data_IF_127802944645
#
_entry.id   IF_127802944645
#
_cell.length_a   1.000
_cell.length_b   1.000
_cell.length_c   1.000
_cell.angle_alpha   90.00
_cell.angle_beta   90.00
_cell.angle_gamma   90.00
#
_symmetry.space_group_name_H-M   'P 1'
#
loop_
_entity.id
_entity.type
_entity.pdbx_description
1 polymer ?
#
# COMPACT_ATOMS: atom_id res chain seq x y z
N UNK A 1 2.01 24.21 12.51
CA UNK A 1 3.11 22.75 12.34
C UNK A 1 2.23 22.03 12.49
N UNK A 2 1.04 22.02 13.43
CA UNK A 2 -0.20 20.92 13.96
C UNK A 2 -0.91 20.21 12.61
N UNK A 3 -1.11 21.04 11.32
CA UNK A 3 -1.50 20.51 10.53
C UNK A 3 -0.90 19.71 9.47
N UNK A 4 -0.33 19.61 9.76
CA UNK A 4 0.63 17.89 9.21
C UNK A 4 1.10 17.37 9.98
N UNK A 5 1.03 16.97 11.33
CA UNK A 5 0.98 16.09 11.98
C UNK A 5 0.39 15.18 12.28
N UNK A 6 -0.82 15.62 12.57
CA UNK A 6 -2.24 14.92 12.65
C UNK A 6 -2.42 14.12 11.56
N UNK A 7 -2.54 14.36 10.44
CA UNK A 7 -2.25 13.66 9.09
C UNK A 7 -1.49 12.87 8.94
N UNK A 8 -0.22 13.09 9.37
CA UNK A 8 1.39 12.24 9.41
C UNK A 8 0.94 11.08 10.23
N UNK A 9 0.79 11.24 11.44
CA UNK A 9 0.49 10.54 12.69
C UNK A 9 -0.59 9.39 12.44
N UNK A 10 -1.91 9.73 11.87
CA UNK A 10 -2.93 8.88 11.47
C UNK A 10 -2.16 7.99 10.10
N UNK A 11 -1.65 8.47 9.01
CA UNK A 11 -0.93 7.81 7.87
C UNK A 11 0.08 6.35 8.55
N UNK A 12 0.86 7.06 9.58
CA UNK A 12 1.53 5.95 9.85
C UNK A 12 1.18 5.25 10.93
N UNK A 13 0.00 5.61 11.97
CA UNK A 13 -0.69 4.67 12.23
C UNK A 13 -1.54 3.71 11.31
N UNK A 14 -2.13 4.06 10.63
CA UNK A 14 -3.07 3.27 9.82
C UNK A 14 -1.99 1.92 8.67
N UNK A 15 -0.86 2.40 8.60
CA UNK A 15 0.32 1.93 7.76
C UNK A 15 0.49 0.75 8.77
N UNK A 16 0.88 1.06 10.10
CA UNK A 16 1.23 0.16 11.03
C UNK A 16 0.58 -1.17 11.39
N UNK A 17 -0.97 -0.69 11.17
CA UNK A 17 -2.10 -1.55 11.32
C UNK A 17 -2.22 -2.31 9.86
N UNK A 18 -2.37 -1.55 8.94
CA UNK A 18 -3.11 -2.42 7.73
C UNK A 18 -1.62 -2.88 7.06
N UNK A 19 -0.22 -2.80 7.24
CA UNK A 19 0.83 -3.71 6.54
C UNK A 19 1.05 -4.94 7.12
N UNK A 20 0.82 -5.51 8.22
CA UNK A 20 0.80 -6.54 8.54
C UNK A 20 -0.60 -7.21 8.65
N UNK A 21 -1.78 -6.40 8.64
CA UNK A 21 -2.84 -7.22 8.28
C UNK A 21 -2.58 -8.16 6.31
N UNK A 22 -2.23 -6.96 5.63
CA UNK A 22 -2.34 -7.18 4.32
C UNK A 22 -1.32 -8.26 4.35
N UNK A 23 -0.05 -8.55 4.92
CA UNK A 23 0.71 -9.51 5.42
C UNK A 23 0.52 -10.57 5.56
N UNK A 24 -0.35 -10.75 6.88
CA UNK A 24 -1.16 -12.29 7.24
C UNK A 24 -2.22 -12.50 6.15
N UNK A 25 -2.92 -11.69 5.51
CA UNK A 25 -4.00 -12.22 4.56
C UNK A 25 -3.19 -12.45 3.31
N UNK A 26 -2.37 -11.82 2.71
CA UNK A 26 -1.25 -12.62 1.79
C UNK A 26 -1.11 -14.14 1.71
N UNK A 27 -0.30 -14.16 2.71
CA UNK A 27 -0.13 -15.30 3.53
C UNK A 27 -0.98 -16.70 3.25
N UNK A 28 -2.24 -16.07 3.70
CA UNK A 28 -3.26 -16.76 3.89
C UNK A 28 -3.80 -17.37 2.25
N UNK A 29 -3.60 -16.15 1.75
CA UNK A 29 -4.07 -16.82 0.31
C UNK A 29 -2.92 -17.50 -0.47
N UNK A 30 -1.75 -17.85 -0.15
CA UNK A 30 -0.98 -18.06 -0.82
C UNK A 30 0.22 -17.41 -1.93
N UNK A 31 -0.60 -16.43 -1.74
CA UNK A 31 0.09 -15.20 -2.81
C UNK A 31 1.65 -14.37 -2.30
N UNK A 32 2.52 -15.56 -2.21
CA UNK A 32 3.72 -15.08 -1.60
C UNK A 32 5.10 -15.30 -2.64
N UNK A 33 6.10 -14.30 -2.81
CA UNK A 33 6.81 -14.25 -3.99
C UNK A 33 7.48 -15.37 -3.14
N UNK A 34 7.59 -16.83 -3.85
CA UNK A 34 8.49 -17.82 -3.83
C UNK A 34 10.18 -17.41 -4.31
N UNK A 35 11.04 -17.56 -3.22
CA UNK A 35 12.80 -17.25 -3.45
C UNK A 35 12.95 -18.02 -5.21
N UNK A 36 13.31 -17.27 -6.18
CA UNK A 36 13.98 -17.52 -7.22
C UNK A 36 14.66 -17.84 -7.50
N UNK A 37 15.92 -18.55 -8.24
CA UNK A 37 17.45 -18.81 -7.71
C UNK A 37 18.18 -16.92 -8.61
N UNK A 38 17.49 -16.42 -9.23
CA UNK A 38 17.82 -14.83 -9.51
C UNK A 38 18.09 -13.41 -8.54
N UNK A 39 16.92 -13.92 -7.68
CA UNK A 39 16.41 -12.60 -6.43
C UNK A 39 17.16 -13.00 -5.24
N UNK A 40 18.09 -12.15 -5.09
CA UNK A 40 19.06 -11.84 -3.04
C UNK A 40 18.32 -12.55 -2.56
N UNK A 41 16.62 -12.63 -2.36
CA UNK A 41 16.20 -12.64 -1.42
C UNK A 41 15.53 -14.45 -0.75
N UNK A 42 15.94 -14.89 0.36
CA UNK A 42 15.41 -16.46 0.39
C UNK A 42 14.42 -16.36 1.14
N UNK A 43 13.75 -15.48 1.43
CA UNK A 43 12.59 -15.82 2.50
C UNK A 43 11.23 -15.04 1.44
N UNK A 44 10.47 -15.38 1.14
CA UNK A 44 8.73 -15.55 1.01
C UNK A 44 8.27 -14.23 0.67
N UNK A 45 8.60 -13.31 0.02
CA UNK A 45 7.96 -11.96 0.27
C UNK A 45 6.27 -11.90 0.22
N UNK A 46 5.51 -11.29 1.08
CA UNK A 46 4.19 -11.49 1.06
C UNK A 46 4.02 -10.53 -0.09
N UNK A 47 3.17 -10.57 -1.05
CA UNK A 47 2.41 -9.99 -2.13
C UNK A 47 1.21 -8.89 -1.37
N UNK A 48 0.97 -7.62 -1.92
CA UNK A 48 -0.01 -6.66 -1.19
C UNK A 48 0.41 -5.46 -0.27
N UNK A 49 1.31 -5.42 -0.10
CA UNK A 49 2.18 -4.32 0.74
C UNK A 49 1.89 -2.60 0.00
N UNK A 50 1.98 -2.88 -1.09
CA UNK A 50 0.91 -1.47 -2.05
C UNK A 50 -0.57 -1.48 -1.95
N UNK A 51 -1.35 -2.13 -1.28
CA UNK A 51 -2.77 -2.74 -0.93
C UNK A 51 -2.50 -1.48 0.39
N UNK A 52 -2.41 -1.58 1.35
CA UNK A 52 -2.01 -1.50 2.66
C UNK A 52 -1.88 0.12 2.54
N UNK A 53 -0.52 0.52 1.46
CA UNK A 53 -0.28 1.77 1.48
C UNK A 53 -1.53 2.98 1.05
N UNK A 54 -1.96 2.17 -0.04
CA UNK A 54 -3.18 2.89 -1.28
C UNK A 54 -3.88 3.25 -0.24
N UNK A 55 -4.13 2.25 0.43
CA UNK A 55 -5.49 2.53 1.72
C UNK A 55 -5.55 3.29 2.41
N UNK A 56 -4.47 3.34 3.13
CA UNK A 56 -3.82 4.50 3.89
C UNK A 56 -3.82 6.06 3.69
N UNK A 57 -2.76 6.24 2.48
CA UNK A 57 -2.68 7.00 1.39
C UNK A 57 -3.90 8.24 1.36
N UNK A 58 -5.10 6.90 0.30
CA UNK A 58 -6.66 7.32 0.20
C UNK A 58 -7.53 7.74 1.42
N UNK A 59 -7.35 7.04 2.44
CA UNK A 59 -8.17 6.99 3.64
C UNK A 59 -7.31 8.72 4.56
N UNK A 60 -6.40 8.97 4.39
CA UNK A 60 -5.61 10.22 4.97
C UNK A 60 -6.27 11.48 3.95
N UNK A 61 -5.83 11.43 2.73
CA UNK A 61 -6.70 12.66 1.85
C UNK A 61 -7.70 12.90 1.75
N UNK A 62 -8.86 11.94 2.17
CA UNK A 62 -10.22 12.17 2.34
C UNK A 62 -10.79 12.84 3.35
N UNK A 63 -9.55 11.98 4.55
CA UNK A 63 -10.02 12.62 5.48
C UNK A 63 -9.27 13.67 6.43
N UNK A 64 -8.56 14.54 5.56
CA UNK A 64 -7.41 15.64 6.10
C UNK A 64 -7.32 16.55 5.14
N UNK A 65 -7.65 16.62 3.88
CA UNK A 65 -7.14 17.50 2.84
C UNK A 65 -8.17 18.04 1.90
N UNK A 66 -8.58 18.74 1.33
CA UNK A 66 -9.68 19.18 0.30
C UNK A 66 -9.01 18.27 -0.97
N UNK A 67 -9.46 16.97 -1.25
CA UNK A 67 -9.85 15.77 -2.51
C UNK A 67 -9.26 16.79 -3.99
N UNK A 68 -10.24 18.16 -3.88
CA UNK A 68 -10.55 18.48 -5.34
C UNK A 68 -9.26 19.17 -6.02
N UNK A 69 -8.31 19.53 -5.06
CA UNK A 69 -6.57 19.57 -5.34
C UNK A 69 -5.89 18.52 -5.30
N UNK A 70 -6.66 17.28 -4.92
CA UNK A 70 -5.46 15.77 -4.74
C UNK A 70 -6.23 14.67 -6.13
N UNK A 71 -6.87 15.36 -6.60
CA UNK A 71 -7.65 14.18 -7.58
C UNK A 71 -6.33 13.62 -8.75
N UNK A 72 -6.30 14.98 -9.14
CA UNK A 72 -5.15 14.37 -10.42
C UNK A 72 -3.27 13.46 -9.81
N UNK A 73 -2.56 14.00 -8.57
CA UNK A 73 -1.86 13.04 -8.20
C UNK A 73 -2.52 11.58 -7.23
N UNK A 74 -3.57 11.64 -6.77
CA UNK A 74 -4.24 10.36 -6.42
C UNK A 74 -4.68 9.60 -7.73
N UNK A 75 -5.12 10.04 -8.45
CA UNK A 75 -5.29 9.31 -9.90
C UNK A 75 -4.52 8.65 -10.51
N UNK A 76 -3.12 9.40 -10.54
CA UNK A 76 -2.00 9.03 -10.94
C UNK A 76 -1.63 7.38 -10.45
N UNK A 77 -1.39 8.14 -9.17
CA UNK A 77 -1.17 7.01 -8.07
C UNK A 77 -1.78 5.86 -8.03
N UNK A 78 -3.27 5.83 -8.05
CA UNK A 78 -4.06 4.74 -8.71
C UNK A 78 -3.97 3.98 -9.49
N UNK A 79 -3.81 4.91 -10.65
CA UNK A 79 -3.19 4.24 -11.96
C UNK A 79 -2.11 3.16 -11.77
N UNK A 80 -0.98 3.91 -11.02
CA UNK A 80 0.34 2.79 -11.27
C UNK A 80 0.22 1.76 -10.41
N UNK A 81 -1.10 2.13 -9.15
CA UNK A 81 -1.23 0.95 -8.06
C UNK A 81 -2.30 -0.10 -8.94
N UNK A 82 -3.34 -0.10 -9.82
CA UNK A 82 -3.87 -1.09 -10.16
C UNK A 82 -2.67 -1.88 -11.31
N UNK A 83 -2.08 -0.80 -12.03
CA UNK A 83 -0.88 -1.85 -13.00
C UNK A 83 -0.24 -2.93 -12.11
N UNK A 84 0.35 -2.26 -11.00
CA UNK A 84 1.49 -3.07 -9.91
C UNK A 84 0.57 -3.94 -9.29
N UNK A 85 -0.73 -3.85 -9.29
CA UNK A 85 -1.06 -4.80 -8.59
C UNK A 85 -1.87 -6.08 -9.32
N UNK A 86 -2.01 -5.72 -10.76
CA UNK A 86 -2.31 -6.63 -12.04
C UNK A 86 -1.18 -7.06 -12.41
N UNK A 87 0.39 -6.39 -11.88
CA UNK A 87 0.85 -7.48 -12.67
C UNK A 87 1.97 -8.24 -11.02
N UNK A 88 1.23 -8.55 -9.95
CA UNK A 88 1.22 -8.99 -8.91
C UNK A 88 0.71 -9.77 -8.75
N UNK A 89 -0.95 -10.05 -9.06
CA UNK A 89 -1.53 -10.65 -9.61
C UNK A 89 -1.17 -11.95 -10.69
N UNK A 90 -0.69 -11.82 -11.66
CA UNK A 90 -0.41 -12.39 -13.13
C UNK A 90 1.24 -12.98 -12.94
N UNK A 91 2.16 -12.98 -12.05
CA UNK A 91 3.27 -13.11 -12.05
C UNK A 91 3.02 -14.08 -10.65
#
# INVERSE_FOLDING_TARGET
MDILVLPFLSAFVLALVLVPLCRRAARSVGKVAHPAADRWHRHATPLFGGVAIAIATIGCAIGFSDVTSLVVPLGCGALIFLVGLADDIHS
#
